data_IF_875210224616
#
_entry.id   IF_875210224616
#
_cell.length_a   1.000
_cell.length_b   1.000
_cell.length_c   1.000
_cell.angle_alpha   90.00
_cell.angle_beta   90.00
_cell.angle_gamma   90.00
#
_symmetry.space_group_name_H-M   'P 1'
#
loop_
_entity.id
_entity.type
_entity.pdbx_description
1 polymer ?
#
# COMPACT_ATOMS: atom_id res chain seq x y z
N UNK A 1 29.19 13.30 -27.98
CA UNK A 1 28.83 12.13 -27.68
C UNK A 1 27.63 12.81 -26.96
N UNK A 2 26.50 12.55 -27.21
CA UNK A 2 25.21 12.89 -26.53
C UNK A 2 24.43 11.51 -25.65
N UNK A 3 24.02 11.68 -24.60
CA UNK A 3 23.45 10.85 -24.12
C UNK A 3 21.87 10.33 -24.42
N UNK A 4 21.54 8.94 -24.36
CA UNK A 4 20.46 8.37 -25.10
C UNK A 4 19.31 8.58 -23.80
N UNK A 5 18.16 9.39 -24.45
CA UNK A 5 16.96 9.40 -23.48
C UNK A 5 16.23 8.32 -23.41
N UNK A 6 16.19 7.53 -22.36
CA UNK A 6 15.19 6.27 -22.24
C UNK A 6 13.84 7.12 -22.02
N UNK A 7 13.34 6.85 -22.99
CA UNK A 7 11.95 7.40 -23.26
C UNK A 7 11.38 5.78 -22.64
N UNK A 8 10.70 5.94 -21.50
CA UNK A 8 10.18 4.44 -20.80
C UNK A 8 8.67 4.14 -21.40
N UNK A 9 8.45 3.39 -22.56
CA UNK A 9 6.83 4.18 -22.92
C UNK A 9 6.33 2.75 -21.99
N UNK A 10 5.42 3.16 -21.12
CA UNK A 10 4.51 2.65 -20.72
C UNK A 10 3.02 2.46 -21.22
N UNK A 11 3.07 1.08 -22.11
CA UNK A 11 2.06 0.45 -23.08
C UNK A 11 0.47 0.35 -22.22
N UNK A 12 0.18 1.17 -21.62
CA UNK A 12 -1.39 1.03 -21.03
C UNK A 12 -2.14 1.04 -21.65
N UNK A 13 -3.05 -0.95 -22.20
CA UNK A 13 -3.87 -1.35 -22.84
C UNK A 13 -5.13 -0.34 -22.75
N UNK A 14 -5.16 0.38 -23.57
CA UNK A 14 -6.70 1.25 -23.68
C UNK A 14 -8.08 0.15 -23.74
N UNK A 15 -8.49 -0.22 -22.62
CA UNK A 15 -10.08 -0.48 -22.88
C UNK A 15 -11.05 0.44 -22.93
N UNK A 16 -11.35 0.29 -23.83
CA UNK A 16 -12.85 1.55 -23.93
C UNK A 16 -13.69 1.47 -22.83
N UNK A 17 -13.82 3.17 -22.55
CA UNK A 17 -14.43 3.87 -21.43
C UNK A 17 -15.96 3.14 -21.24
N UNK A 18 -16.57 1.76 -21.68
CA UNK A 18 -17.67 1.64 -21.49
C UNK A 18 -17.87 0.10 -20.68
N UNK A 19 -17.23 0.52 -19.50
CA UNK A 19 -16.72 -0.83 -18.03
C UNK A 19 -18.68 -0.07 -17.50
N UNK A 20 -19.50 -0.97 -17.63
CA UNK A 20 -20.63 -1.34 -17.46
C UNK A 20 -20.81 -1.29 -15.69
N UNK A 21 -20.87 -0.08 -14.97
CA UNK A 21 -21.73 0.13 -13.97
C UNK A 21 -22.30 -1.12 -13.59
N UNK A 22 -21.74 -1.65 -12.14
CA UNK A 22 -22.63 -2.24 -11.63
C UNK A 22 -23.88 -1.45 -10.96
N UNK A 23 -24.87 -1.79 -11.12
CA UNK A 23 -26.09 -0.85 -10.31
C UNK A 23 -26.28 -1.09 -8.93
N UNK A 24 -25.34 -1.90 -8.25
CA UNK A 24 -25.67 -2.33 -6.90
C UNK A 24 -24.55 -1.34 -6.38
N UNK A 25 -23.40 -0.57 -6.75
CA UNK A 25 -22.28 0.26 -6.92
C UNK A 25 -22.44 1.59 -6.47
N UNK A 26 -23.89 2.08 -6.33
CA UNK A 26 -24.06 3.61 -6.30
C UNK A 26 -24.31 3.80 -4.89
N UNK A 27 -22.38 4.33 -4.41
CA UNK A 27 -22.95 5.07 -3.30
C UNK A 27 -23.27 6.04 -3.51
N UNK A 28 -24.42 6.66 -3.12
CA UNK A 28 -25.03 7.47 -2.28
C UNK A 28 -24.22 8.23 -1.37
N UNK A 29 -23.15 9.08 -1.97
CA UNK A 29 -22.62 10.51 -1.24
C UNK A 29 -23.90 10.98 -0.82
N UNK A 30 -24.08 10.71 0.85
CA UNK A 30 -25.37 11.47 1.35
C UNK A 30 -24.15 12.72 1.51
N UNK A 31 -23.98 13.39 0.55
CA UNK A 31 -23.35 14.85 0.42
C UNK A 31 -24.64 16.04 0.84
N UNK A 32 -24.92 16.40 1.48
CA UNK A 32 -25.41 18.20 2.15
C UNK A 32 -25.41 18.76 1.03
N UNK A 33 -26.98 19.12 0.63
CA UNK A 33 -27.12 19.51 -0.74
C UNK A 33 -26.88 20.99 -1.38
N UNK A 34 -25.60 21.55 -0.83
CA UNK A 34 -25.28 22.55 -1.32
C UNK A 34 -24.12 22.17 -2.48
N UNK A 35 -24.90 22.34 -3.53
CA UNK A 35 -24.22 22.21 -4.88
C UNK A 35 -23.36 20.88 -5.26
N UNK A 36 -24.39 20.06 -5.68
CA UNK A 36 -23.60 19.13 -5.94
C UNK A 36 -22.53 19.43 -7.59
N UNK A 37 -21.03 19.51 -6.62
CA UNK A 37 -19.96 19.77 -7.50
C UNK A 37 -19.45 18.61 -8.67
N UNK A 38 -19.47 18.78 -9.90
CA UNK A 38 -18.99 18.12 -10.93
C UNK A 38 -17.41 17.53 -10.87
N UNK A 39 -17.40 16.38 -10.46
CA UNK A 39 -15.77 15.87 -9.92
C UNK A 39 -15.18 15.66 -11.19
N UNK A 40 -15.87 15.56 -12.17
CA UNK A 40 -14.52 15.31 -13.31
C UNK A 40 -14.06 17.39 -13.58
N UNK A 41 -15.05 17.83 -13.83
CA UNK A 41 -14.76 19.48 -13.91
C UNK A 41 -13.94 20.07 -13.32
N UNK A 42 -14.05 19.74 -11.51
CA UNK A 42 -13.18 20.35 -10.71
C UNK A 42 -11.96 19.71 -10.80
N UNK A 43 -11.52 18.42 -11.43
CA UNK A 43 -10.54 17.35 -11.54
C UNK A 43 -9.62 17.75 -13.35
N UNK A 44 -10.46 18.62 -13.82
CA UNK A 44 -9.72 19.41 -15.01
C UNK A 44 -9.67 20.72 -14.34
N UNK A 45 -10.02 21.48 -13.72
CA UNK A 45 -10.19 22.64 -13.61
C UNK A 45 -8.54 22.87 -13.01
N UNK A 46 -8.10 21.59 -11.92
CA UNK A 46 -7.13 21.47 -11.37
C UNK A 46 -6.07 21.12 -12.14
N UNK A 47 -6.04 19.86 -12.80
CA UNK A 47 -4.74 19.54 -13.85
C UNK A 47 -4.61 20.93 -14.80
N UNK A 48 -5.50 21.63 -15.24
CA UNK A 48 -5.21 22.77 -16.37
C UNK A 48 -4.20 23.98 -15.48
N UNK A 49 -4.67 23.89 -13.67
CA UNK A 49 -3.94 24.76 -12.75
C UNK A 49 -2.16 24.41 -12.99
N UNK A 50 -1.94 22.88 -12.88
CA UNK A 50 -0.57 22.61 -13.37
C UNK A 50 0.03 22.66 -14.94
N UNK A 51 -0.74 23.53 -15.39
CA UNK A 51 0.09 23.73 -16.69
C UNK A 51 0.21 22.75 -17.84
N UNK A 52 -0.95 21.64 -17.33
CA UNK A 52 -1.38 20.53 -18.28
C UNK A 52 -2.30 21.48 -19.81
N UNK A 53 -2.37 21.26 -20.91
CA UNK A 53 -3.11 21.80 -21.92
C UNK A 53 -4.77 21.50 -21.31
N UNK A 54 -5.47 22.54 -21.50
CA UNK A 54 -7.08 21.95 -21.19
C UNK A 54 -7.56 20.77 -21.88
N UNK A 55 -7.17 20.31 -23.29
CA UNK A 55 -7.16 19.05 -23.65
C UNK A 55 -7.38 17.91 -23.51
N UNK A 56 -6.05 18.07 -22.44
CA UNK A 56 -5.03 16.84 -22.22
C UNK A 56 -5.97 16.97 -20.94
N UNK A 57 -6.16 18.09 -20.25
CA UNK A 57 -6.60 17.84 -18.53
C UNK A 57 -8.23 17.67 -18.56
N UNK A 58 -8.87 17.60 -19.93
CA UNK A 58 -9.99 16.85 -19.89
C UNK A 58 -10.53 15.36 -20.08
N UNK A 59 -9.04 15.24 -21.34
CA UNK A 59 -8.97 13.76 -21.51
C UNK A 59 -8.50 13.01 -20.21
N UNK A 60 -7.88 13.26 -19.31
CA UNK A 60 -7.26 12.94 -18.30
C UNK A 60 -8.51 12.29 -17.25
N UNK A 61 -9.15 14.05 -16.82
CA UNK A 61 -10.49 13.99 -15.64
C UNK A 61 -11.17 12.57 -16.60
N UNK A 62 -11.99 13.01 -17.37
CA UNK A 62 -12.85 11.48 -18.45
C UNK A 62 -12.45 10.60 -18.24
N UNK A 63 -10.86 10.09 -17.99
CA UNK A 63 -10.22 8.57 -17.74
C UNK A 63 -10.47 8.76 -16.37
N UNK A 64 -9.86 9.36 -15.29
CA UNK A 64 -9.72 8.93 -14.27
C UNK A 64 -10.68 9.36 -12.96
N UNK A 65 -11.86 10.13 -13.50
CA UNK A 65 -12.91 10.44 -12.33
C UNK A 65 -13.25 9.20 -11.58
N UNK A 66 -13.88 8.55 -12.24
CA UNK A 66 -14.28 7.17 -12.22
C UNK A 66 -13.85 6.36 -11.07
N UNK A 67 -12.12 6.13 -11.35
CA UNK A 67 -11.31 5.58 -10.41
C UNK A 67 -11.02 6.39 -9.47
N UNK A 68 -10.88 8.00 -9.35
CA UNK A 68 -11.48 8.46 -8.18
C UNK A 68 -12.27 8.47 -7.34
N UNK A 69 -13.54 8.73 -7.83
CA UNK A 69 -15.06 8.32 -6.69
C UNK A 69 -15.00 6.35 -6.59
N UNK A 70 -14.41 5.88 -7.11
CA UNK A 70 -14.34 4.34 -6.97
C UNK A 70 -13.79 4.11 -5.62
N UNK A 71 -12.52 4.74 -5.96
CA UNK A 71 -11.24 4.34 -4.80
C UNK A 71 -11.55 5.03 -3.64
N UNK A 72 -12.59 6.44 -3.65
CA UNK A 72 -12.58 7.19 -2.35
C UNK A 72 -11.78 8.23 -2.65
N UNK A 73 -10.77 8.79 -3.37
CA UNK A 73 -9.37 9.31 -3.60
C UNK A 73 -10.47 10.60 -3.93
N UNK A 74 -10.00 11.74 -2.62
CA UNK A 74 -11.12 12.97 -3.33
C UNK A 74 -10.22 13.79 -4.43
N UNK A 75 -10.43 14.70 -4.48
CA UNK A 75 -9.17 15.42 -5.60
C UNK A 75 -8.56 16.52 -4.01
N UNK A 76 -8.61 16.83 -3.37
CA UNK A 76 -7.79 17.10 -2.04
C UNK A 76 -6.55 16.32 -1.46
N UNK A 77 -7.14 15.08 -1.42
CA UNK A 77 -6.12 14.15 -1.30
C UNK A 77 -5.17 13.96 -2.44
N UNK A 78 -5.64 13.86 -4.09
CA UNK A 78 -4.76 13.76 -4.95
C UNK A 78 -3.92 14.62 -4.88
N UNK A 79 -4.36 15.83 -4.44
CA UNK A 79 -3.40 17.03 -4.59
C UNK A 79 -2.26 17.29 -3.48
N UNK A 80 -2.94 16.74 -2.74
CA UNK A 80 -2.03 16.39 -1.46
C UNK A 80 -0.72 15.50 -2.09
N UNK A 81 -0.87 14.03 -2.53
CA UNK A 81 -0.41 13.57 -3.02
C UNK A 81 0.89 14.03 -4.21
N UNK A 82 0.06 14.66 -5.02
CA UNK A 82 0.88 15.18 -5.99
C UNK A 82 1.96 16.49 -5.12
N UNK A 83 1.44 16.87 -4.67
CA UNK A 83 2.41 18.19 -3.73
C UNK A 83 3.61 17.41 -2.51
N UNK A 84 3.48 16.02 -2.26
CA UNK A 84 4.34 15.30 -1.60
C UNK A 84 5.44 14.41 -2.88
N UNK A 85 4.98 14.17 -4.25
CA UNK A 85 5.89 13.65 -4.92
C UNK A 85 6.86 14.81 -5.49
N UNK A 86 6.45 16.11 -5.73
CA UNK A 86 6.84 16.74 -6.27
C UNK A 86 7.52 17.79 -5.46
N UNK A 87 7.32 17.77 -4.41
CA UNK A 87 7.70 19.36 -3.62
C UNK A 87 8.73 18.60 -2.54
N UNK A 88 8.43 16.98 -2.19
CA UNK A 88 9.26 16.36 -0.92
C UNK A 88 10.03 15.37 -1.86
N UNK A 89 9.60 14.45 -2.88
CA UNK A 89 10.49 13.90 -3.38
C UNK A 89 10.78 13.86 -4.69
N UNK A 90 11.01 14.82 -5.02
CA UNK A 90 11.61 15.91 -5.86
C UNK A 90 11.14 14.92 -7.23
N UNK A 91 10.13 14.67 -7.91
CA UNK A 91 9.67 13.94 -9.01
C UNK A 91 9.39 15.96 -10.06
N UNK A 92 9.68 15.48 -11.27
CA UNK A 92 9.23 16.51 -11.95
C UNK A 92 7.63 17.20 -11.97
N UNK A 93 7.40 18.06 -12.08
CA UNK A 93 5.74 18.62 -11.60
C UNK A 93 4.94 17.57 -12.87
N UNK A 94 5.31 18.01 -14.41
CA UNK A 94 4.85 16.39 -14.41
C UNK A 94 4.39 15.68 -14.45
N UNK A 95 5.91 14.76 -14.60
CA UNK A 95 5.89 13.30 -13.77
C UNK A 95 5.20 13.23 -12.76
N UNK A 96 5.36 13.88 -11.91
CA UNK A 96 3.85 13.80 -10.90
C UNK A 96 2.71 13.86 -10.58
N UNK A 97 2.33 13.55 -11.81
CA UNK A 97 0.53 13.91 -12.31
C UNK A 97 0.26 12.15 -12.41
N UNK A 98 1.05 11.46 -13.33
CA UNK A 98 0.83 10.41 -13.76
C UNK A 98 0.50 9.23 -12.00
N UNK A 99 1.97 9.74 -11.41
CA UNK A 99 2.38 8.64 -10.72
C UNK A 99 1.16 9.12 -9.24
N UNK A 100 0.98 10.56 -8.88
CA UNK A 100 -0.22 10.34 -8.27
C UNK A 100 -1.92 9.79 -8.15
N UNK A 101 -1.72 9.79 -9.83
CA UNK A 101 -3.25 9.05 -9.72
C UNK A 101 -2.69 7.05 -9.50
N UNK A 102 -1.82 6.72 -10.03
CA UNK A 102 -1.38 5.25 -9.65
C UNK A 102 -1.54 5.02 -8.09
N UNK A 103 -0.88 5.97 -6.68
CA UNK A 103 -0.96 6.03 -5.78
C UNK A 103 -2.27 6.42 -4.83
N UNK A 104 -2.70 6.76 -5.82
CA UNK A 104 -4.68 7.02 -5.40
C UNK A 104 -5.15 5.86 -5.80
N UNK A 105 -5.65 5.33 -6.72
CA UNK A 105 -5.89 4.02 -6.84
C UNK A 105 -5.50 2.68 -6.19
N UNK A 106 -3.86 3.19 -5.11
CA UNK A 106 -3.72 2.09 -4.33
C UNK A 106 -3.83 2.74 -3.01
N UNK A 107 -4.61 3.71 -2.41
CA UNK A 107 -4.75 4.40 -1.37
C UNK A 107 -3.59 4.64 -0.65
N UNK A 108 -2.46 5.00 -1.26
CA UNK A 108 -1.30 5.71 -0.49
C UNK A 108 -1.43 6.58 0.43
N UNK A 109 -1.58 6.83 1.48
CA UNK A 109 -1.59 7.75 2.51
C UNK A 109 -0.18 8.48 2.06
N UNK A 110 0.00 10.14 1.70
CA UNK A 110 0.65 10.84 1.75
C UNK A 110 1.78 11.27 2.41
N UNK A 111 1.69 10.89 3.74
CA UNK A 111 2.61 11.39 4.87
C UNK A 111 3.07 10.20 5.08
N UNK A 112 2.72 8.95 5.03
CA UNK A 112 3.26 7.30 5.49
C UNK A 112 4.12 7.47 4.09
N UNK A 113 3.40 8.09 2.71
CA UNK A 113 4.58 7.83 1.66
C UNK A 113 5.90 8.27 1.91
N UNK A 114 5.69 9.84 2.43
CA UNK A 114 6.74 10.51 2.28
C UNK A 114 7.56 10.51 3.79
N UNK A 115 7.53 9.40 4.61
CA UNK A 115 7.99 9.37 5.87
C UNK A 115 9.08 8.08 5.56
N UNK A 116 8.04 7.08 4.62
CA UNK A 116 8.88 6.16 4.24
C UNK A 116 9.95 6.44 3.60
N UNK A 117 9.71 7.22 2.26
CA UNK A 117 10.99 7.80 1.62
C UNK A 117 12.13 8.28 2.36
N UNK A 118 11.82 8.86 3.45
CA UNK A 118 12.85 9.62 4.33
C UNK A 118 13.29 8.49 5.09
N UNK A 119 12.87 7.41 5.81
CA UNK A 119 13.95 6.24 6.28
C UNK A 119 14.60 5.61 5.51
N UNK A 120 14.52 5.07 4.05
CA UNK A 120 14.92 5.04 2.95
C UNK A 120 16.24 5.53 2.30
N UNK A 121 15.61 6.90 2.34
CA UNK A 121 16.79 7.85 1.95
C UNK A 121 17.75 8.15 2.61
N UNK A 122 17.22 8.45 4.27
CA UNK A 122 18.03 9.37 4.77
C UNK A 122 18.49 8.39 6.21
N UNK A 123 17.91 7.20 6.37
CA UNK A 123 18.27 6.39 7.22
C UNK A 123 19.14 5.24 6.55
N UNK A 124 18.36 4.66 5.64
CA UNK A 124 19.14 3.53 5.20
C UNK A 124 19.87 3.73 4.08
N UNK A 125 19.99 5.15 3.49
CA UNK A 125 20.85 5.45 2.73
C UNK A 125 21.03 4.92 1.04
N UNK A 126 19.88 4.47 0.60
CA UNK A 126 19.22 4.68 -0.52
C UNK A 126 19.54 5.55 -1.33
N UNK A 127 19.61 5.67 -2.63
CA UNK A 127 19.59 6.79 -3.94
C UNK A 127 17.97 6.97 -3.58
N UNK A 128 17.95 8.79 -4.13
CA UNK A 128 16.50 8.92 -4.79
C UNK A 128 15.48 8.38 -4.88
N UNK A 129 16.31 7.47 -6.43
CA UNK A 129 15.95 6.73 -7.13
C UNK A 129 15.05 5.34 -6.46
N UNK A 130 16.14 5.04 -5.63
CA UNK A 130 15.55 3.53 -5.23
C UNK A 130 14.90 3.97 -4.49
N UNK A 131 14.81 5.16 -3.02
CA UNK A 131 13.83 5.22 -2.16
C UNK A 131 12.53 5.53 -2.78
N UNK A 132 12.47 6.17 -3.87
CA UNK A 132 11.17 6.48 -4.61
C UNK A 132 10.27 5.30 -5.07
N UNK A 133 10.97 4.56 -5.79
CA UNK A 133 10.42 3.50 -5.93
C UNK A 133 10.45 2.44 -4.60
N UNK A 134 11.04 2.16 -3.75
CA UNK A 134 10.33 1.18 -2.89
C UNK A 134 9.59 1.67 -1.69
N UNK A 135 9.47 3.30 -1.66
CA UNK A 135 8.68 3.42 -0.26
C UNK A 135 7.47 3.24 -0.75
N UNK A 136 6.07 2.89 -2.28
CA UNK A 136 5.56 2.45 -2.17
C UNK A 136 5.28 0.98 -2.10
N UNK A 137 6.42 0.35 -2.38
CA UNK A 137 6.22 -1.24 -2.88
C UNK A 137 5.97 -1.87 -1.01
N UNK A 138 6.62 -0.87 -0.36
CA UNK A 138 6.76 -1.04 1.24
C UNK A 138 5.50 -0.64 1.93
N UNK A 139 4.81 0.27 1.56
CA UNK A 139 3.80 1.01 2.02
C UNK A 139 2.61 -0.09 1.69
N UNK A 140 2.66 -0.79 0.58
CA UNK A 140 1.34 -1.28 0.06
C UNK A 140 1.45 -3.00 0.47
N UNK A 141 3.09 -3.30 0.82
CA UNK A 141 3.06 -4.77 1.76
C UNK A 141 2.76 -4.04 3.41
N UNK A 142 2.52 -3.37 3.77
CA UNK A 142 1.87 -2.63 5.12
C UNK A 142 2.90 -2.44 6.00
N UNK A 143 4.43 -1.99 5.61
CA UNK A 143 5.22 -1.92 6.30
C UNK A 143 5.12 -0.38 6.84
N UNK A 144 5.48 -0.07 8.26
CA UNK A 144 5.74 1.83 8.68
C UNK A 144 7.04 2.43 8.58
N UNK A 145 7.04 3.58 8.33
CA UNK A 145 8.19 3.78 8.56
C UNK A 145 8.81 3.95 9.36
N UNK A 146 8.39 3.69 10.79
CA UNK A 146 8.74 3.76 11.81
C UNK A 146 9.26 2.08 12.41
N UNK A 147 8.37 1.32 11.73
CA UNK A 147 9.05 0.07 12.25
C UNK A 147 10.00 -0.65 11.15
N UNK A 148 10.26 0.37 10.08
CA UNK A 148 11.53 -0.49 9.30
C UNK A 148 12.87 0.26 10.00
N UNK A 149 12.70 2.03 10.48
CA UNK A 149 13.66 2.20 11.38
C UNK A 149 14.23 1.82 12.09
N UNK A 150 13.36 1.31 12.80
CA UNK A 150 13.57 0.64 14.48
C UNK A 150 14.47 -0.90 13.72
N UNK A 151 13.93 -1.49 12.97
CA UNK A 151 14.54 -2.80 12.31
C UNK A 151 16.06 -2.81 12.03
N UNK A 152 16.07 -1.43 11.07
CA UNK A 152 17.51 -1.39 10.42
C UNK A 152 18.73 -0.81 11.75
N UNK A 153 17.48 -0.07 12.71
CA UNK A 153 18.82 0.22 13.83
C UNK A 153 19.15 -1.06 14.79
N UNK A 154 18.25 -1.99 14.85
CA UNK A 154 18.61 -3.49 15.65
C UNK A 154 19.63 -3.89 14.79
N UNK A 155 19.41 -4.09 13.20
CA UNK A 155 20.43 -5.08 12.67
C UNK A 155 21.53 -4.45 12.60
N UNK A 156 21.47 -3.35 13.16
CA UNK A 156 22.99 -2.25 12.96
C UNK A 156 23.59 -2.16 14.08
N UNK A 157 23.40 -1.80 14.92
CA UNK A 157 23.35 -1.78 16.50
C UNK A 157 24.11 -2.45 17.08
N UNK A 158 23.40 -3.95 16.56
CA UNK A 158 24.18 -5.88 17.07
C UNK A 158 25.49 -5.05 17.69
N UNK A 159 25.49 -4.98 19.12
CA UNK A 159 26.41 -4.52 19.89
C UNK A 159 27.60 -4.10 19.43
N UNK A 160 28.04 -2.94 19.91
CA UNK A 160 29.67 -2.48 19.44
C UNK A 160 30.65 -3.60 18.99
N UNK A 161 30.99 -4.33 20.28
CA UNK A 161 31.57 -5.61 20.34
C UNK A 161 31.25 -6.50 18.90
N UNK A 162 30.10 -6.86 18.27
CA UNK A 162 29.82 -8.04 17.12
C UNK A 162 29.58 -7.01 15.94
N UNK A 163 30.06 -5.85 15.64
CA UNK A 163 29.93 -5.22 14.13
C UNK A 163 30.47 -5.73 13.10
N UNK A 164 31.48 -7.12 13.62
CA UNK A 164 32.03 -7.98 12.29
C UNK A 164 31.36 -9.01 12.03
N UNK A 165 29.96 -9.35 12.55
CA UNK A 165 29.13 -9.90 12.15
C UNK A 165 27.91 -9.41 11.17
N UNK A 166 27.57 -7.98 11.11
CA UNK A 166 26.72 -7.35 9.76
C UNK A 166 27.90 -7.88 8.55
N UNK A 167 27.65 -8.32 7.40
CA UNK A 167 28.96 -8.60 6.94
C UNK A 167 28.57 -7.58 5.79
N UNK A 168 27.68 -6.74 5.44
CA UNK A 168 27.24 -5.56 5.01
C UNK A 168 26.34 -4.34 5.70
N UNK A 169 26.40 -3.42 5.48
CA UNK A 169 25.22 -2.47 5.41
C UNK A 169 24.25 -2.75 4.50
N UNK A 170 24.67 -3.22 3.65
CA UNK A 170 23.38 -3.38 2.52
C UNK A 170 22.66 -5.00 2.48
N UNK A 171 23.03 -5.91 3.36
CA UNK A 171 22.54 -6.81 3.50
C UNK A 171 21.43 -6.57 5.32
N UNK A 172 21.98 -5.75 5.91
CA UNK A 172 20.94 -5.16 6.83
C UNK A 172 19.79 -4.29 6.41
N UNK A 173 19.99 -3.44 5.28
CA UNK A 173 18.85 -2.97 4.72
C UNK A 173 17.75 -3.82 4.15
N UNK A 174 18.52 -4.88 3.45
CA UNK A 174 17.54 -5.62 2.51
C UNK A 174 16.57 -6.98 3.53
N UNK A 175 17.24 -6.86 4.84
CA UNK A 175 16.62 -7.70 5.68
C UNK A 175 15.67 -6.95 7.03
N UNK A 176 16.02 -5.32 7.17
CA UNK A 176 14.94 -4.87 7.74
C UNK A 176 14.33 -4.53 6.99
N UNK A 177 14.13 -4.21 5.58
CA UNK A 177 12.84 -4.48 4.70
C UNK A 177 12.01 -5.09 3.88
N UNK A 178 12.81 -6.36 4.25
CA UNK A 178 11.62 -7.70 4.38
C UNK A 178 11.21 -7.71 5.69
N UNK A 179 11.73 -7.73 6.90
CA UNK A 179 10.86 -8.12 8.13
C UNK A 179 10.14 -6.80 8.43
N UNK A 180 10.29 -5.95 7.88
CA UNK A 180 9.16 -4.46 8.07
C UNK A 180 7.88 -4.88 7.19
N UNK A 181 7.94 -5.35 6.11
CA UNK A 181 6.76 -5.56 4.76
C UNK A 181 5.83 -6.89 5.41
N UNK A 182 7.32 -7.86 6.45
CA UNK A 182 5.96 -9.01 7.19
C UNK A 182 5.36 -8.58 8.50
N UNK A 183 6.01 -7.17 8.68
CA UNK A 183 5.78 -6.58 9.89
C UNK A 183 5.44 -6.81 10.51
N UNK A 184 7.31 -7.25 11.60
CA UNK A 184 8.15 -7.33 12.14
C UNK A 184 8.37 -6.46 13.10
N UNK A 185 7.70 -6.23 14.40
CA UNK A 185 7.97 -5.22 15.12
C UNK A 185 9.89 -5.25 15.94
N UNK A 186 10.31 -4.27 15.56
CA UNK A 186 11.85 -4.55 16.51
C UNK A 186 11.73 -4.76 17.40
N UNK A 187 11.28 -4.56 19.15
CA UNK A 187 11.77 -4.96 20.22
C UNK A 187 11.41 -6.52 19.78
N UNK A 188 10.69 -6.94 19.23
CA UNK A 188 10.46 -8.66 19.10
C UNK A 188 11.34 -9.16 18.69
N UNK A 189 11.71 -8.56 17.28
CA UNK A 189 13.25 -9.39 16.64
C UNK A 189 14.82 -8.95 17.33
N UNK A 190 14.90 -8.21 18.34
CA UNK A 190 15.58 -7.85 18.70
C UNK A 190 15.38 -8.87 20.43
N UNK A 191 14.65 -9.32 20.64
CA UNK A 191 14.41 -10.68 21.71
C UNK A 191 14.82 -11.49 21.54
N UNK A 192 13.93 -12.06 20.12
CA UNK A 192 14.49 -13.25 19.35
C UNK A 192 15.86 -13.43 18.62
N UNK A 193 16.61 -12.37 18.39
CA UNK A 193 17.97 -12.27 17.98
C UNK A 193 19.04 -12.59 19.22
N UNK A 194 18.73 -11.88 20.17
CA UNK A 194 19.12 -12.13 22.03
C UNK A 194 19.27 -13.42 22.34
N UNK A 195 18.40 -14.15 21.35
CA UNK A 195 17.93 -16.00 22.21
C UNK A 195 18.77 -16.79 21.06
N UNK A 196 18.80 -16.40 19.97
CA UNK A 196 19.00 -17.12 18.71
C UNK A 196 20.60 -16.75 18.27
N UNK A 197 21.03 -15.79 17.85
CA UNK A 197 22.19 -14.88 17.84
C UNK A 197 21.81 -15.23 15.78
N UNK A 198 21.12 -15.55 15.41
CA UNK A 198 20.66 -16.02 13.88
C UNK A 198 19.33 -14.74 13.76
N UNK A 199 20.11 -14.32 12.45
CA UNK A 199 18.91 -12.98 11.86
C UNK A 199 17.72 -13.60 11.42
N UNK A 200 18.25 -14.53 10.79
CA UNK A 200 16.77 -14.78 9.77
C UNK A 200 16.04 -15.58 10.73
N UNK A 201 16.45 -16.83 12.10
CA UNK A 201 15.36 -17.18 13.03
C UNK A 201 15.00 -16.01 13.90
N UNK A 202 15.82 -15.11 13.88
CA UNK A 202 15.09 -13.58 14.75
C UNK A 202 13.94 -12.95 13.73
N UNK A 203 13.83 -12.97 13.04
CA UNK A 203 13.01 -12.21 11.80
C UNK A 203 12.15 -12.92 12.07
N UNK A 204 11.96 -14.50 11.51
CA UNK A 204 10.73 -15.26 11.48
C UNK A 204 9.79 -15.79 13.02
N UNK A 205 10.61 -15.26 13.71
CA UNK A 205 9.93 -15.79 15.36
C UNK A 205 9.24 -14.58 15.77
N UNK A 206 10.30 -13.21 15.56
CA UNK A 206 9.38 -11.92 15.17
C UNK A 206 8.55 -11.51 14.84
N UNK A 207 8.60 -11.95 13.36
CA UNK A 207 6.95 -11.85 12.32
C UNK A 207 6.14 -12.88 13.42
N UNK A 208 5.88 -14.17 13.71
CA UNK A 208 4.97 -14.65 14.23
C UNK A 208 4.62 -13.95 15.35
N UNK A 209 5.78 -13.51 16.63
CA UNK A 209 5.41 -12.45 18.09
C UNK A 209 4.91 -11.11 17.81
N UNK A 210 4.78 -11.12 16.38
CA UNK A 210 4.42 -9.91 16.51
C UNK A 210 3.10 -9.95 16.13
N UNK A 211 2.28 -11.29 15.62
CA UNK A 211 0.95 -10.83 15.14
C UNK A 211 0.16 -12.08 15.37
N UNK A 212 0.58 -12.86 16.61
CA UNK A 212 -0.06 -14.30 16.64
C UNK A 212 -1.44 -14.36 16.53
N UNK A 213 -2.24 -13.13 17.12
CA UNK A 213 -3.72 -12.90 17.30
C UNK A 213 -4.32 -11.72 16.46
N UNK A 214 -3.54 -11.03 15.89
CA UNK A 214 -3.37 -9.66 15.82
C UNK A 214 -3.86 -9.18 13.91
N UNK A 215 -2.64 -9.67 13.56
CA UNK A 215 -2.73 -9.59 11.85
C UNK A 215 -3.07 -10.61 11.21
N UNK A 216 -3.99 -10.57 10.03
CA UNK A 216 -4.39 -11.65 9.32
C UNK A 216 -4.19 -11.01 7.94
N UNK A 217 -3.87 -12.62 7.58
CA UNK A 217 -3.41 -12.32 5.69
C UNK A 217 -4.28 -13.70 5.18
N UNK A 218 -4.70 -12.95 3.64
CA UNK A 218 -5.23 -14.13 2.90
C UNK A 218 -4.26 -15.06 2.33
N UNK A 219 -4.88 -16.11 2.41
CA UNK A 219 -3.99 -17.55 1.99
C UNK A 219 -4.25 -17.25 0.63
N UNK A 220 -4.26 -18.62 -0.43
CA UNK A 220 -4.43 -18.61 -1.61
C UNK A 220 -5.86 -19.31 -2.09
N UNK A 221 -6.40 -19.77 -0.76
CA UNK A 221 -7.81 -19.99 -0.78
C UNK A 221 -8.31 -19.03 -0.52
N UNK A 222 -8.48 -17.68 -0.45
CA UNK A 222 -9.01 -16.54 -0.60
C UNK A 222 -9.12 -16.68 1.05
N UNK A 223 -9.07 -17.29 2.58
CA UNK A 223 -9.24 -17.43 3.25
C UNK A 223 -8.24 -16.75 4.69
N UNK A 224 -8.64 -15.44 5.15
CA UNK A 224 -7.07 -15.27 5.77
C UNK A 224 -6.99 -16.02 7.48
N UNK A 225 -5.40 -16.07 7.72
CA UNK A 225 -5.36 -16.60 8.62
C UNK A 225 -3.97 -15.70 9.34
N UNK A 226 -4.21 -15.84 10.75
CA UNK A 226 -3.00 -15.61 11.62
C UNK A 226 -1.47 -15.92 11.82
N UNK A 227 -0.58 -15.34 11.78
CA UNK A 227 1.05 -15.55 11.59
C UNK A 227 1.12 -17.01 11.65
N UNK A 228 0.93 -17.81 12.91
CA UNK A 228 1.29 -19.07 12.96
C UNK A 228 0.11 -20.16 12.33
N UNK A 229 -1.26 -19.85 12.12
CA UNK A 229 -1.75 -20.54 11.02
C UNK A 229 -1.47 -20.53 9.70
N UNK A 230 -0.74 -19.50 9.05
CA UNK A 230 -0.66 -19.18 7.89
C UNK A 230 0.48 -20.01 7.55
N UNK A 231 1.71 -19.75 8.84
CA UNK A 231 3.02 -20.74 8.78
C UNK A 231 2.68 -22.41 8.76
N UNK A 232 1.43 -22.67 9.33
CA UNK A 232 1.00 -23.98 9.69
C UNK A 232 0.77 -24.21 8.05
N UNK A 233 0.07 -23.89 7.42
CA UNK A 233 -0.94 -23.64 5.82
C UNK A 233 0.52 -23.77 4.61
N UNK A 234 1.34 -23.03 4.92
CA UNK A 234 2.58 -22.65 4.53
C UNK A 234 3.85 -23.46 4.58
N UNK A 235 4.23 -24.25 5.40
CA UNK A 235 5.04 -24.42 6.41
C UNK A 235 6.68 -23.61 6.18
N UNK A 236 7.68 -23.88 5.36
CA UNK A 236 8.75 -23.62 4.82
C UNK A 236 8.90 -21.92 4.04
N UNK A 237 7.75 -22.19 3.32
CA UNK A 237 7.86 -20.46 2.46
C UNK A 237 7.00 -19.94 3.36
N UNK A 238 6.21 -19.84 4.20
CA UNK A 238 5.46 -18.63 4.64
C UNK A 238 5.63 -17.57 5.23
N UNK A 239 6.97 -16.97 4.86
CA UNK A 239 7.40 -15.67 5.48
C UNK A 239 7.23 -15.18 3.79
N UNK A 240 7.93 -15.79 2.88
CA UNK A 240 7.76 -15.25 1.34
C UNK A 240 6.14 -15.12 1.65
N UNK A 241 5.44 -15.99 1.55
CA UNK A 241 4.03 -15.92 1.33
C UNK A 241 3.06 -15.03 1.99
N UNK A 242 3.61 -14.64 3.19
CA UNK A 242 2.76 -13.90 4.02
C UNK A 242 3.02 -12.44 3.44
N UNK A 243 4.01 -11.95 3.23
CA UNK A 243 5.01 -10.77 2.79
C UNK A 243 4.12 -10.66 0.91
N UNK A 244 3.99 -11.57 1.25
CA UNK A 244 3.43 -11.11 -0.70
C UNK A 244 1.70 -11.33 -0.29
N UNK A 245 1.05 -11.76 1.06
CA UNK A 245 -0.43 -11.90 0.89
C UNK A 245 -1.32 -10.48 1.45
N UNK A 246 -2.37 -10.02 0.78
CA UNK A 246 -3.03 -9.04 0.90
C UNK A 246 -3.20 -9.04 2.64
N UNK A 247 -3.07 -8.03 3.13
CA UNK A 247 -3.46 -7.88 4.42
C UNK A 247 -4.75 -7.97 5.15
N UNK A 248 -5.09 -8.52 5.88
CA UNK A 248 -6.80 -8.30 6.23
C UNK A 248 -6.73 -6.64 7.03
N UNK A 249 -7.62 -6.08 6.67
CA UNK A 249 -8.24 -4.95 7.65
C UNK A 249 -9.40 -4.59 8.29
N UNK A 250 -9.53 -4.03 9.05
CA UNK A 250 -10.72 -3.66 9.83
C UNK A 250 -10.87 -2.36 9.72
N UNK A 251 -12.13 -2.02 9.84
CA UNK A 251 -13.38 -0.21 9.07
C UNK A 251 -13.14 0.06 10.84
N UNK A 252 -12.34 1.70 11.00
CA UNK A 252 -11.81 2.44 12.27
C UNK A 252 -13.47 3.17 12.41
N UNK A 253 -13.41 3.84 13.44
CA UNK A 253 -14.25 4.91 13.74
C UNK A 253 -14.70 5.94 12.97
N UNK A 254 -13.64 6.18 11.80
CA UNK A 254 -13.50 7.24 10.63
C UNK A 254 -14.25 6.41 9.66
N UNK A 255 -14.77 5.51 9.38
CA UNK A 255 -15.03 5.06 8.45
C UNK A 255 -13.79 4.51 7.49
N UNK A 256 -12.92 4.54 7.57
CA UNK A 256 -11.84 3.73 6.61
C UNK A 256 -11.55 2.76 7.16
N UNK A 257 -10.44 1.73 6.24
CA UNK A 257 -9.94 0.09 6.86
C UNK A 257 -8.38 0.35 7.27
N UNK A 258 -8.39 -0.08 7.83
CA UNK A 258 -6.78 -0.04 8.90
C UNK A 258 -6.61 -1.23 8.78
N UNK A 259 -5.27 -2.12 8.54
CA UNK A 259 -4.53 -2.84 8.48
C UNK A 259 -3.71 -3.12 10.25
N UNK A 260 -3.71 -4.25 11.06
CA UNK A 260 -3.22 -4.20 12.42
C UNK A 260 -2.10 -2.89 13.12
N UNK A 261 -1.16 -2.65 12.01
CA UNK A 261 0.03 -2.03 12.25
C UNK A 261 -0.70 -0.40 12.24
N UNK A 262 -1.46 -0.53 11.22
CA UNK A 262 -1.87 0.91 10.74
C UNK A 262 -3.07 1.41 11.67
N UNK A 263 -3.58 0.77 12.28
CA UNK A 263 -4.48 1.05 13.28
C UNK A 263 -4.27 0.70 14.76
N UNK A 264 -2.71 0.44 14.87
CA UNK A 264 -1.72 0.47 16.08
C UNK A 264 -1.48 2.02 16.04
N UNK A 265 -0.49 2.75 14.59
CA UNK A 265 -0.31 3.90 15.07
C UNK A 265 -1.52 5.21 14.87
N UNK A 266 -2.90 4.33 14.14
CA UNK A 266 -3.60 5.64 14.27
C UNK A 266 -4.47 5.76 15.96
N UNK A 267 -4.70 4.92 16.65
CA UNK A 267 -5.31 5.00 18.16
C UNK A 267 -3.86 5.20 18.66
N UNK A 268 -3.16 4.61 18.57
CA UNK A 268 -1.78 4.30 19.73
C UNK A 268 -1.93 3.74 21.08
N UNK A 269 -2.85 4.31 22.19
CA UNK A 269 -3.27 3.56 22.85
C UNK A 269 -4.59 3.28 23.14
N UNK A 270 -5.41 2.18 24.01
CA UNK A 270 -6.57 1.10 23.67
C UNK A 270 -6.39 0.63 22.37
N UNK A 271 -5.65 1.34 21.14
CA UNK A 271 -5.83 0.35 20.11
C UNK A 271 -6.04 -1.19 19.76
N UNK A 272 -5.70 -1.71 20.39
CA UNK A 272 -5.82 -3.19 20.59
C UNK A 272 -7.47 -3.63 21.26
N UNK A 273 -7.84 -2.72 22.03
CA UNK A 273 -9.64 -3.04 22.29
C UNK A 273 -10.18 -2.04 21.54
N UNK A 274 -10.53 -1.07 20.33
CA UNK A 274 -10.36 -1.23 19.23
C UNK A 274 -10.41 -1.80 18.04
N UNK A 275 -9.49 -2.50 18.09
CA UNK A 275 -9.03 -3.66 16.82
C UNK A 275 -10.36 -4.46 17.12
N UNK A 276 -10.16 -5.35 18.38
CA UNK A 276 -11.07 -5.75 18.49
C UNK A 276 -12.52 -6.03 18.50
N UNK A 277 -12.96 -4.47 18.77
CA UNK A 277 -14.46 -4.32 18.43
C UNK A 277 -14.78 -3.81 17.14
N UNK A 278 -13.54 -3.43 16.54
CA UNK A 278 -13.90 -2.63 14.76
C UNK A 278 -14.36 -3.92 13.84
N UNK A 279 -15.01 -3.72 13.01
CA UNK A 279 -15.55 -4.66 11.57
C UNK A 279 -14.45 -4.89 10.74
N UNK A 280 -14.80 -6.40 10.05
CA UNK A 280 -13.80 -6.59 9.13
C UNK A 280 -14.43 -5.58 8.11
N UNK A 281 -13.06 -5.25 7.48
CA UNK A 281 -13.69 -4.55 5.95
C UNK A 281 -13.24 -5.41 4.84
N UNK A 282 -14.68 -5.78 4.39
CA UNK A 282 -14.80 -6.41 3.11
C UNK A 282 -13.96 -5.89 1.24
N UNK A 283 -12.50 -6.40 1.92
CA UNK A 283 -11.99 -5.41 0.20
C UNK A 283 -12.28 -5.60 -1.11
N UNK A 284 -12.34 -4.61 -1.62
CA UNK A 284 -12.81 -5.10 -2.90
C UNK A 284 -11.55 -3.87 -4.14
N UNK A 285 -11.24 -4.51 -4.98
CA UNK A 285 -10.41 -4.15 -6.25
C UNK A 285 -11.39 -4.44 -7.47
N UNK A 286 -10.94 -3.22 -8.54
CA UNK A 286 -11.07 -2.85 -9.95
C UNK A 286 -11.05 -3.89 -10.44
N UNK A 287 -11.15 -4.79 -11.44
CA UNK A 287 -10.41 -5.50 -12.17
C UNK A 287 -10.35 -4.95 -13.35
N UNK A 288 -9.66 -5.88 -14.46
CA UNK A 288 -9.19 -5.59 -15.83
C UNK A 288 -10.57 -5.19 -16.58
N UNK A 289 -11.72 -5.98 -16.55
CA UNK A 289 -12.77 -5.47 -17.05
C UNK A 289 -13.89 -4.47 -16.74
N UNK A 290 -13.22 -3.05 -15.42
CA UNK A 290 -13.78 -3.01 -15.20
C UNK A 290 -15.01 -2.27 -14.31
N UNK A 291 -14.95 -3.94 -13.81
CA UNK A 291 -15.94 -4.09 -12.72
C UNK A 291 -15.29 -4.11 -10.89
N UNK A 292 -16.05 -4.14 -10.07
CA UNK A 292 -15.62 -3.95 -8.56
C UNK A 292 -16.20 -5.24 -8.69
N UNK A 293 -15.32 -6.25 -7.77
CA UNK A 293 -14.88 -7.45 -7.21
C UNK A 293 -14.80 -7.68 -5.73
N UNK A 294 -15.69 -7.78 -4.61
CA UNK A 294 -14.86 -8.86 -3.43
C UNK A 294 -13.76 -9.47 -3.34
N UNK A 295 -13.07 -9.72 -2.52
CA UNK A 295 -12.03 -10.86 -2.66
C UNK A 295 -12.48 -12.40 -3.46
N UNK A 296 -13.07 -12.60 -2.69
CA UNK A 296 -14.03 -13.65 -2.71
C UNK A 296 -14.63 -14.15 -3.77
N UNK A 297 -14.98 -13.09 -4.54
CA UNK A 297 -15.53 -12.94 -5.87
C UNK A 297 -14.59 -13.12 -7.37
N UNK A 298 -13.62 -12.45 -6.77
CA UNK A 298 -12.40 -12.07 -7.45
C UNK A 298 -11.83 -13.74 -7.74
N UNK A 299 -11.51 -14.05 -5.97
CA UNK A 299 -10.79 -15.44 -6.15
C UNK A 299 -11.90 -16.62 -7.05
N UNK A 300 -13.18 -16.46 -6.53
CA UNK A 300 -14.19 -17.20 -7.76
C UNK A 300 -13.81 -17.03 -8.92
N UNK A 301 -13.63 -15.74 -9.04
CA UNK A 301 -13.71 -15.72 -10.93
C UNK A 301 -12.54 -15.79 -11.72
N UNK A 302 -11.55 -15.61 -11.17
CA UNK A 302 -10.04 -15.66 -11.40
C UNK A 302 -9.44 -16.61 -11.27
N UNK A 303 -10.42 -17.57 -10.14
CA UNK A 303 -9.83 -19.44 -9.77
C UNK A 303 -8.18 -19.22 -9.60
N UNK A 304 -7.15 -20.25 -9.69
CA UNK A 304 -5.63 -20.40 -9.37
C UNK A 304 -5.27 -19.44 -9.94
N UNK A 305 -5.40 -18.68 -11.08
CA UNK A 305 -4.55 -17.32 -11.13
C UNK A 305 -4.86 -15.99 -10.29
N UNK A 306 -5.76 -15.94 -9.66
CA UNK A 306 -5.72 -14.89 -8.80
C UNK A 306 -4.46 -14.20 -8.06
N UNK A 307 -4.28 -15.28 -7.49
CA UNK A 307 -2.75 -14.76 -6.84
C UNK A 307 -1.32 -15.18 -7.74
N UNK A 308 -1.26 -15.93 -8.75
CA UNK A 308 -0.78 -16.09 -9.43
C UNK A 308 0.36 -14.58 -9.97
N UNK A 309 1.74 -14.92 -9.69
CA UNK A 309 2.83 -14.55 -10.85
C UNK A 309 2.87 -15.20 -12.15
N UNK A 310 2.14 -14.64 -13.44
CA UNK A 310 2.22 -15.03 -14.53
C UNK A 310 3.23 -14.02 -15.34
N UNK A 311 4.66 -14.49 -14.77
CA UNK A 311 5.79 -13.82 -15.49
C UNK A 311 6.17 -12.62 -15.16
N UNK A 312 5.99 -11.53 -15.65
CA UNK A 312 7.10 -10.05 -15.37
C UNK A 312 5.80 -8.93 -14.89
N UNK A 313 4.42 -10.01 -14.91
CA UNK A 313 3.14 -9.53 -14.11
C UNK A 313 2.71 -10.40 -13.22
N UNK A 314 2.76 -9.65 -11.81
CA UNK A 314 2.55 -10.05 -10.60
C UNK A 314 0.91 -9.82 -10.67
N UNK A 315 0.59 -10.79 -9.46
CA UNK A 315 -0.98 -10.53 -8.42
C UNK A 315 -2.18 -9.79 -8.82
N UNK A 316 -3.00 -10.54 -10.06
CA UNK A 316 -4.08 -9.20 -10.15
C UNK A 316 -4.65 -8.80 -9.04
N UNK A 317 -5.16 -9.22 -8.00
CA UNK A 317 -5.24 -8.65 -6.98
C UNK A 317 -4.60 -7.28 -6.26
N UNK A 318 -3.12 -7.87 -5.98
CA UNK A 318 -2.60 -7.15 -5.46
C UNK A 318 -2.01 -5.49 -6.82
N UNK A 319 -2.58 -5.56 -7.57
CA UNK A 319 -1.62 -4.69 -8.94
C UNK A 319 -3.26 -3.73 -9.09
N UNK A 320 -4.36 -4.64 -8.75
CA UNK A 320 -5.61 -3.31 -9.07
C UNK A 320 -5.89 -2.57 -8.18
N UNK A 321 -6.52 -1.37 -8.20
CA UNK A 321 -7.12 -0.50 -7.99
C UNK A 321 -7.77 -0.87 -6.62
N UNK A 322 -7.53 0.21 -5.92
CA UNK A 322 -8.18 -0.37 -4.39
C UNK A 322 -9.62 0.62 -4.35
N UNK A 323 -11.27 -0.40 -4.84
CA UNK A 323 -12.20 0.18 -4.37
C UNK A 323 -12.65 0.57 -2.42
N UNK A 324 -13.33 1.35 -2.22
CA UNK A 324 -13.85 1.73 -1.10
C UNK A 324 -14.09 0.29 -0.53
N UNK A 325 -13.79 -0.04 0.76
CA UNK A 325 -14.42 -1.31 1.53
C UNK A 325 -16.33 -1.44 0.99
N UNK A 326 -16.62 -2.05 1.71
CA UNK A 326 -18.00 -2.35 1.49
C UNK A 326 -18.62 -1.59 2.81
N UNK A 327 -17.95 -2.13 4.02
CA UNK A 327 -18.21 -0.84 4.93
C UNK A 327 -17.60 0.45 5.52
N UNK A 328 -16.53 0.41 4.77
CA UNK A 328 -15.83 2.03 4.27
C UNK A 328 -16.84 3.25 3.82
N UNK A 329 -16.78 4.90 4.26
CA UNK A 329 -17.45 5.56 4.11
C UNK A 329 -16.59 6.53 3.06
N UNK A 330 -16.63 6.86 1.80
CA UNK A 330 -16.13 7.98 1.28
C UNK A 330 -15.82 8.79 2.45
N UNK A 331 -14.32 9.64 2.35
CA UNK A 331 -14.10 10.28 3.30
C UNK A 331 -14.63 11.92 3.16
N UNK A 332 -15.90 12.21 3.81
CA UNK A 332 -16.47 13.24 3.73
C UNK A 332 -15.41 14.79 4.27
N UNK A 333 -15.75 15.99 3.22
CA UNK A 333 -14.81 16.98 2.89
C UNK A 333 -15.22 17.40 4.30
N UNK A 334 -14.48 18.18 5.32
CA UNK A 334 -14.44 18.53 6.20
C UNK A 334 -14.13 20.03 6.38
#
# INVERSE_FOLDING_TARGET
MAPPTFAVAVLMLMLPASARRNKDDSFAMQASMSEARDPERDLEFWLTSLKMTQADAQKWAKKEWWYMETCGASLGYLQQLHWVLSEKMYFDKGAAVPVAFEYAKKQLDPDQLFAMYGVLNDKLGLSKEEARSRAPELLEKDASATQLSGLYTEMTAGASWLSWLVKSPKEAQGLAMESAAAGCEPDKFKSAYQANHDKKTAADEAIRASFDTQAYRYADDGRYYTASQFKDYYHGDWVAKWTQSAVAQKVAEDGKAYSASQFKEFFKEDWLSKWNAAAWATQRRIAEDGKVYTLDEFVSYFTSEWQQKLGSFTLKWAEAPVALCKECKAASHA
#
